data_IF_692706236036
#
_entry.id   IF_692706236036
#
_cell.length_a   1.000
_cell.length_b   1.000
_cell.length_c   1.000
_cell.angle_alpha   90.00
_cell.angle_beta   90.00
_cell.angle_gamma   90.00
#
_symmetry.space_group_name_H-M   'P 1'
#
loop_
_entity.id
_entity.type
_entity.pdbx_description
1 polymer ?
#
# COMPACT_ATOMS: atom_id res chain seq x y z
N UNK A 1 16.69 -25.35 17.16
CA UNK A 1 14.83 -24.98 17.70
C UNK A 1 14.84 -24.24 16.58
N UNK A 2 13.29 -24.46 15.99
CA UNK A 2 13.10 -22.84 15.45
C UNK A 2 12.56 -22.31 16.17
N UNK A 3 12.90 -21.00 15.94
CA UNK A 3 12.95 -19.71 16.83
C UNK A 3 11.67 -19.16 16.89
N UNK A 4 11.46 -19.13 17.97
CA UNK A 4 9.91 -18.44 18.53
C UNK A 4 10.13 -16.68 18.50
N UNK A 5 9.31 -15.78 18.28
CA UNK A 5 8.45 -14.94 17.86
C UNK A 5 7.65 -14.61 18.35
N UNK A 6 8.21 -13.29 18.68
CA UNK A 6 6.79 -12.13 19.48
C UNK A 6 6.21 -11.11 18.10
N UNK A 7 5.21 -11.03 18.66
CA UNK A 7 4.10 -10.29 17.56
C UNK A 7 4.02 -8.86 18.06
N UNK A 8 3.91 -7.84 17.98
CA UNK A 8 3.61 -6.45 18.76
C UNK A 8 2.80 -5.55 17.84
N UNK A 9 1.84 -5.06 18.28
CA UNK A 9 1.25 -3.68 17.39
C UNK A 9 0.69 -2.84 18.26
N UNK A 10 0.40 -1.30 17.11
CA UNK A 10 0.57 -0.18 18.40
C UNK A 10 0.11 0.77 16.77
N UNK A 11 0.32 2.14 17.50
CA UNK A 11 0.30 3.51 16.91
C UNK A 11 1.18 3.39 16.06
N UNK A 12 2.28 3.28 17.33
CA UNK A 12 3.89 3.83 17.25
C UNK A 12 5.01 2.79 18.03
N UNK A 13 6.15 2.62 17.26
CA UNK A 13 7.06 1.66 18.37
C UNK A 13 6.94 1.77 19.80
N UNK A 14 6.64 3.03 20.34
CA UNK A 14 6.84 3.05 21.82
C UNK A 14 5.49 2.50 22.68
N UNK A 15 4.43 2.84 21.37
CA UNK A 15 2.85 2.30 22.16
C UNK A 15 2.43 1.07 21.88
N UNK A 16 3.19 -0.08 21.39
CA UNK A 16 3.05 -1.54 20.27
C UNK A 16 3.10 -1.46 21.84
N UNK A 17 1.88 -3.06 21.93
CA UNK A 17 1.55 -4.19 22.30
C UNK A 17 1.85 -5.39 22.62
N UNK A 18 2.26 -6.54 22.87
CA UNK A 18 2.37 -7.76 22.83
C UNK A 18 1.00 -8.63 22.17
N UNK A 19 0.93 -8.76 20.82
CA UNK A 19 -0.20 -9.84 19.83
C UNK A 19 -0.05 -11.12 19.96
N UNK A 20 1.33 -12.04 19.82
CA UNK A 20 1.65 -13.12 20.16
C UNK A 20 0.63 -14.08 20.83
N UNK A 21 -0.20 -13.63 21.36
CA UNK A 21 -1.58 -14.56 22.16
C UNK A 21 -2.63 -15.06 20.69
N UNK A 22 -2.40 -13.78 19.63
CA UNK A 22 -3.90 -13.49 18.96
C UNK A 22 -3.17 -14.01 17.70
N UNK A 23 -2.11 -14.58 17.31
CA UNK A 23 -1.52 -14.95 16.20
C UNK A 23 -1.98 -15.99 15.89
N UNK A 24 -2.80 -16.41 14.82
CA UNK A 24 -3.29 -17.65 14.35
C UNK A 24 -4.65 -17.81 14.54
N UNK A 25 -5.54 -16.90 15.63
CA UNK A 25 -6.56 -16.99 16.42
C UNK A 25 -7.77 -16.59 15.66
N UNK A 26 -7.85 -16.16 14.55
CA UNK A 26 -8.28 -14.38 13.78
C UNK A 26 -9.31 -13.83 14.89
N UNK A 27 -8.33 -13.63 16.28
CA UNK A 27 -8.74 -12.73 16.54
C UNK A 27 -8.09 -11.16 16.52
N UNK A 28 -9.16 -10.05 16.16
CA UNK A 28 -8.42 -8.98 15.68
C UNK A 28 -7.19 -8.27 17.27
N UNK A 29 -6.68 -7.44 16.97
CA UNK A 29 -5.98 -6.26 17.50
C UNK A 29 -6.25 -5.22 17.35
N UNK A 30 -7.12 -3.98 17.97
CA UNK A 30 -7.74 -2.62 17.94
C UNK A 30 -5.96 -2.07 17.88
N UNK A 31 -6.00 -0.89 17.21
CA UNK A 31 -5.28 0.46 17.24
C UNK A 31 -6.22 1.44 16.88
N UNK A 32 -5.62 2.74 18.18
CA UNK A 32 -6.21 3.86 17.51
C UNK A 32 -4.94 5.05 18.11
N UNK A 33 -5.37 6.19 17.29
CA UNK A 33 -4.39 7.24 17.82
C UNK A 33 -4.95 8.18 16.99
N UNK A 34 -5.13 9.70 17.69
CA UNK A 34 -5.25 10.95 16.54
C UNK A 34 -5.33 10.51 15.27
N UNK A 35 -4.89 9.95 14.50
CA UNK A 35 -4.66 9.89 13.14
C UNK A 35 -5.05 8.52 12.59
N UNK A 36 -5.52 7.42 13.09
CA UNK A 36 -5.68 6.22 12.61
C UNK A 36 -6.51 5.71 14.09
N UNK A 37 -7.95 4.95 13.29
CA UNK A 37 -8.60 4.30 14.25
C UNK A 37 -9.34 2.35 13.42
N UNK A 38 -8.76 1.39 13.70
CA UNK A 38 -8.93 0.68 12.72
C UNK A 38 -8.38 -0.73 13.96
N UNK A 39 -8.51 -1.98 13.29
CA UNK A 39 -7.62 -3.32 13.67
C UNK A 39 -7.22 -4.09 12.69
N UNK A 40 -6.13 -4.95 13.62
CA UNK A 40 -4.93 -6.23 13.18
C UNK A 40 -5.24 -7.04 13.49
N UNK A 41 -5.26 -8.33 12.15
CA UNK A 41 -4.77 -9.59 12.35
C UNK A 41 -3.02 -10.64 11.58
N UNK A 42 -3.15 -10.85 12.12
CA UNK A 42 -1.69 -11.54 11.77
C UNK A 42 -1.69 -13.00 11.85
N UNK A 43 -1.72 -13.62 10.90
CA UNK A 43 -1.43 -15.09 10.26
C UNK A 43 0.14 -15.22 9.74
N UNK A 44 1.01 -16.26 10.49
CA UNK A 44 1.67 -16.28 10.34
C UNK A 44 2.25 -18.42 10.43
N UNK A 45 2.41 -19.13 9.12
CA UNK A 45 2.66 -20.51 9.10
C UNK A 45 3.40 -21.18 9.65
N UNK A 46 4.01 -21.81 10.42
CA UNK A 46 4.10 -23.03 11.14
C UNK A 46 5.05 -21.78 12.64
N UNK A 47 3.98 -20.93 12.74
CA UNK A 47 4.09 -19.57 14.24
C UNK A 47 4.85 -20.50 15.12
N UNK A 48 5.47 -20.32 15.94
CA UNK A 48 6.13 -21.10 17.54
C UNK A 48 6.05 -20.11 18.23
N UNK A 49 5.11 -19.73 19.43
CA UNK A 49 4.75 -18.64 19.88
C UNK A 49 6.02 -19.00 21.29
N UNK A 50 6.16 -18.14 22.47
CA UNK A 50 7.09 -18.01 23.12
C UNK A 50 6.86 -19.85 24.58
N UNK A 51 5.62 -19.70 24.26
CA UNK A 51 5.47 -21.50 24.96
C UNK A 51 6.13 -22.44 23.85
N UNK A 52 6.77 -22.40 22.99
CA UNK A 52 7.28 -23.04 22.02
C UNK A 52 6.19 -24.18 21.29
N UNK A 53 4.92 -23.68 21.58
CA UNK A 53 3.56 -24.48 20.57
C UNK A 53 3.84 -24.11 19.10
N UNK A 54 3.03 -24.44 18.31
CA UNK A 54 2.79 -24.15 16.65
C UNK A 54 1.57 -24.16 16.55
N UNK A 55 1.13 -23.11 16.45
CA UNK A 55 0.06 -22.57 15.91
C UNK A 55 -0.40 -23.03 14.75
N UNK A 56 -1.63 -23.39 14.35
CA UNK A 56 -1.66 -23.28 12.45
C UNK A 56 -2.96 -22.71 12.41
N UNK A 57 -3.30 -21.89 11.32
CA UNK A 57 -4.34 -20.85 10.93
C UNK A 57 -5.61 -21.80 9.62
N UNK A 58 -6.59 -21.47 9.84
CA UNK A 58 -7.55 -21.82 8.73
C UNK A 58 -7.31 -20.93 7.72
N UNK A 59 -6.55 -19.88 7.61
CA UNK A 59 -6.24 -19.39 6.87
C UNK A 59 -5.26 -19.86 5.56
N UNK A 60 -4.43 -20.40 5.93
CA UNK A 60 -3.63 -21.69 4.98
C UNK A 60 -4.60 -22.66 4.57
N UNK A 61 -5.40 -22.45 5.20
CA UNK A 61 -6.25 -23.89 4.24
C UNK A 61 -7.33 -23.99 3.07
N UNK A 62 -7.21 -21.94 3.24
CA UNK A 62 -8.07 -21.68 1.96
C UNK A 62 -7.58 -21.91 0.39
N UNK A 63 -8.67 -22.31 -0.12
CA UNK A 63 -7.90 -22.73 -1.64
C UNK A 63 -7.44 -21.47 -2.38
N UNK A 64 -7.54 -20.40 -1.92
CA UNK A 64 -7.36 -18.76 -3.05
C UNK A 64 -5.93 -18.67 -1.99
N UNK A 65 -5.58 -19.49 -0.74
CA UNK A 65 -4.49 -18.84 0.20
C UNK A 65 -3.17 -19.67 0.15
N UNK A 66 -3.51 -20.73 -0.89
CA UNK A 66 -2.78 -22.15 -1.29
C UNK A 66 -1.29 -21.66 -1.38
N UNK A 67 -0.10 -21.76 -1.02
CA UNK A 67 1.36 -21.31 -1.05
C UNK A 67 1.40 -19.69 -0.57
N UNK A 68 0.39 -19.32 0.19
CA UNK A 68 0.55 -17.97 1.01
C UNK A 68 1.72 -18.83 2.28
N UNK A 69 2.44 -18.10 3.29
CA UNK A 69 2.80 -18.49 4.33
C UNK A 69 2.54 -17.55 5.32
N UNK A 70 2.17 -16.55 5.42
CA UNK A 70 2.10 -15.49 5.89
C UNK A 70 0.87 -14.04 5.60
N UNK A 71 0.19 -13.65 6.33
CA UNK A 71 -0.61 -12.77 5.93
C UNK A 71 -1.00 -11.81 7.48
N UNK A 72 -0.36 -10.19 6.94
CA UNK A 72 -0.92 -8.89 7.84
C UNK A 72 -2.32 -8.37 7.73
N UNK A 73 -3.39 -8.84 7.97
CA UNK A 73 -4.18 -7.77 7.57
C UNK A 73 -4.70 -6.93 8.52
N UNK A 74 -5.25 -5.82 8.33
CA UNK A 74 -5.28 -4.55 8.63
C UNK A 74 -6.82 -4.02 7.98
N UNK A 75 -7.56 -3.76 8.97
CA UNK A 75 -8.65 -2.96 8.53
C UNK A 75 -9.06 -1.50 9.64
N UNK A 76 -8.94 -0.52 8.95
CA UNK A 76 -9.32 1.26 9.47
C UNK A 76 -9.73 2.23 8.44
N UNK A 77 -9.41 3.17 9.49
CA UNK A 77 -9.50 4.67 8.64
C UNK A 77 -8.85 5.50 9.14
N UNK A 78 -8.65 6.68 8.50
CA UNK A 78 -7.66 8.01 8.82
C UNK A 78 -8.58 9.00 9.15
N UNK A 79 -8.55 9.59 10.32
CA UNK A 79 -9.24 10.28 11.13
C UNK A 79 -8.89 11.88 11.04
N UNK A 80 -7.95 12.53 10.10
CA UNK A 80 -7.89 13.06 9.37
C UNK A 80 -7.56 12.88 7.39
N UNK A 81 -7.62 13.87 6.53
CA UNK A 81 -7.75 13.54 5.39
C UNK A 81 -6.60 13.88 4.46
N UNK A 82 -5.93 12.52 3.94
CA UNK A 82 -4.54 12.01 3.48
C UNK A 82 -5.29 12.13 1.68
N UNK A 83 -3.84 12.74 0.88
CA UNK A 83 -4.06 11.74 -0.55
C UNK A 83 -3.82 9.65 -0.07
N UNK A 84 -4.22 9.44 -1.42
CA UNK A 84 -3.33 7.87 -1.52
C UNK A 84 -2.05 8.03 -1.91
N UNK A 85 -1.57 9.22 -2.30
CA UNK A 85 0.24 9.65 -2.06
C UNK A 85 1.20 9.18 -1.27
N UNK A 86 -0.16 10.38 0.50
CA UNK A 86 0.36 10.80 1.45
C UNK A 86 1.10 9.13 2.17
N UNK A 87 0.18 8.35 1.59
CA UNK A 87 -0.12 6.93 2.78
C UNK A 87 0.78 5.67 1.63
N UNK A 88 1.89 5.38 2.69
CA UNK A 88 2.73 4.37 2.70
C UNK A 88 2.36 3.81 3.03
N UNK A 89 3.08 2.24 2.90
CA UNK A 89 2.87 1.34 3.41
C UNK A 89 4.25 0.58 3.47
N UNK A 90 5.16 0.04 4.48
CA UNK A 90 6.14 -1.11 4.32
C UNK A 90 7.33 -1.61 5.58
N UNK A 91 8.33 -1.53 5.05
CA UNK A 91 9.29 -2.02 6.27
C UNK A 91 10.27 -1.16 6.39
N UNK A 92 10.29 -0.58 7.81
CA UNK A 92 11.70 0.28 8.44
C UNK A 92 12.22 -0.43 9.45
N UNK A 93 13.51 -0.68 9.39
CA UNK A 93 14.41 -0.75 10.48
C UNK A 93 14.93 0.36 11.62
N UNK A 94 15.38 -0.75 12.56
CA UNK A 94 16.21 0.82 13.83
C UNK A 94 17.89 0.57 13.10
N UNK A 95 18.45 -0.41 12.67
CA UNK A 95 19.94 -0.60 12.60
C UNK A 95 20.32 -0.99 11.12
N UNK A 96 21.59 -0.53 10.77
CA UNK A 96 21.87 -1.28 9.27
C UNK A 96 22.32 -2.67 8.78
N UNK A 97 21.32 -2.76 7.54
CA UNK A 97 21.41 -4.39 7.23
C UNK A 97 22.71 -4.94 6.67
N UNK A 98 23.03 -6.29 7.07
CA UNK A 98 23.98 -6.73 6.42
C UNK A 98 23.47 -7.66 4.95
N UNK A 99 23.42 -6.34 3.91
CA UNK A 99 22.84 -7.86 2.75
C UNK A 99 23.55 -8.56 2.06
N UNK A 100 23.12 -9.74 2.39
CA UNK A 100 23.75 -10.31 1.52
C UNK A 100 24.85 -10.29 0.06
N UNK A 101 25.66 -11.07 0.00
CA UNK A 101 26.02 -11.21 -1.86
C UNK A 101 25.20 -11.44 -2.68
N UNK A 102 24.65 -11.08 -3.76
CA UNK A 102 23.49 -11.01 -4.41
C UNK A 102 21.77 -10.74 -3.99
N UNK A 103 22.35 -9.52 -3.35
CA UNK A 103 20.90 -9.10 -2.71
C UNK A 103 20.34 -7.91 -3.83
N UNK A 104 21.33 -7.86 -4.89
CA UNK A 104 20.71 -7.20 -6.19
C UNK A 104 19.58 -8.26 -6.80
N UNK A 105 19.14 -9.32 -6.77
CA UNK A 105 18.55 -10.66 -7.02
C UNK A 105 16.71 -10.24 -6.16
N UNK A 106 17.25 -9.78 -5.01
CA UNK A 106 16.00 -10.29 -4.17
C UNK A 106 15.84 -8.11 -4.48
N UNK A 107 16.53 -7.19 -4.41
CA UNK A 107 15.99 -5.84 -5.13
C UNK A 107 15.22 -5.67 -6.14
N UNK A 108 15.68 -6.35 -7.42
CA UNK A 108 14.78 -6.58 -8.84
C UNK A 108 13.45 -7.36 -8.41
N UNK A 109 13.33 -8.43 -7.61
CA UNK A 109 12.35 -9.29 -7.34
C UNK A 109 11.57 -8.23 -6.48
N UNK A 110 11.95 -7.36 -5.97
CA UNK A 110 11.36 -6.36 -5.11
C UNK A 110 9.98 -5.69 -5.97
N UNK A 111 11.33 -4.67 -6.88
CA UNK A 111 11.11 -3.96 -7.75
C UNK A 111 9.75 -4.34 -9.03
N UNK A 112 9.79 -5.96 -8.87
CA UNK A 112 9.02 -6.41 -10.07
C UNK A 112 7.61 -6.69 -9.70
N UNK A 113 7.71 -6.91 -8.02
CA UNK A 113 6.14 -7.19 -7.58
C UNK A 113 5.62 -5.86 -7.27
N UNK A 114 6.32 -4.65 -6.84
CA UNK A 114 5.93 -3.76 -6.95
C UNK A 114 7.08 -2.33 -7.23
N UNK A 115 6.86 -2.17 -8.48
CA UNK A 115 7.02 -0.94 -9.02
C UNK A 115 7.46 0.79 -8.39
N UNK A 116 6.27 0.83 -8.06
CA UNK A 116 5.90 1.93 -6.79
C UNK A 116 6.59 1.53 -5.76
N UNK A 117 7.75 0.56 -4.98
CA UNK A 117 8.59 0.44 -4.05
C UNK A 117 9.83 1.32 -4.18
N UNK A 118 10.20 2.16 -3.12
CA UNK A 118 11.57 3.01 -3.21
C UNK A 118 11.74 2.59 -1.29
N UNK A 119 12.97 2.83 -1.81
CA UNK A 119 13.63 2.16 -0.38
C UNK A 119 15.21 2.44 0.12
N UNK A 120 16.02 2.77 1.08
CA UNK A 120 16.94 2.63 1.09
C UNK A 120 17.85 1.50 2.29
N UNK A 121 17.47 0.74 1.48
CA UNK A 121 18.08 -0.64 2.36
C UNK A 121 19.40 -0.76 2.68
N UNK A 122 20.04 0.26 1.79
CA UNK A 122 21.48 0.46 2.36
C UNK A 122 22.11 1.43 3.10
N UNK A 123 21.42 1.93 4.01
CA UNK A 123 21.29 3.10 4.87
C UNK A 123 22.00 2.68 5.84
N UNK A 124 23.51 3.25 6.46
CA UNK A 124 24.29 3.25 7.45
C UNK A 124 24.00 3.66 8.75
N UNK A 125 22.14 4.01 9.06
CA UNK A 125 21.53 4.85 9.83
C UNK A 125 20.62 3.72 9.92
N UNK A 126 19.30 3.95 9.53
CA UNK A 126 17.85 3.95 9.37
C UNK A 126 17.38 3.00 8.11
N UNK A 127 17.70 1.54 7.85
CA UNK A 127 17.30 1.33 6.31
C UNK A 127 16.04 1.32 6.53
N UNK A 128 15.05 1.39 5.04
CA UNK A 128 13.33 1.20 4.65
C UNK A 128 13.64 0.87 3.34
N UNK A 129 12.41 0.09 3.01
CA UNK A 129 11.55 0.05 2.10
C UNK A 129 10.05 0.33 1.99
N UNK A 130 9.54 1.26 1.09
CA UNK A 130 8.12 2.00 1.27
C UNK A 130 7.35 2.05 0.17
N UNK A 131 6.03 2.11 0.42
CA UNK A 131 5.48 2.09 -1.41
C UNK A 131 3.61 2.87 -0.85
N UNK A 132 2.97 3.27 -1.50
CA UNK A 132 2.14 4.08 -1.53
C UNK A 132 0.94 2.92 -1.36
N UNK A 133 0.18 2.72 -0.28
CA UNK A 133 -0.43 1.76 0.15
C UNK A 133 -1.79 1.24 -1.17
N UNK A 134 -2.14 1.69 -1.21
CA UNK A 134 -3.26 1.60 -2.41
C UNK A 134 -2.66 0.66 -3.51
N UNK A 135 -1.05 0.70 -3.75
CA UNK A 135 -0.08 0.36 -4.46
C UNK A 135 0.58 -1.04 -4.05
N UNK A 136 1.02 -1.01 -3.22
CA UNK A 136 1.67 -2.23 -2.19
C UNK A 136 0.73 -3.26 -2.30
N UNK A 137 -0.38 -3.18 -1.54
CA UNK A 137 -1.06 -4.50 -1.40
C UNK A 137 -1.39 -5.03 -2.58
N UNK A 138 -1.40 -6.70 -2.05
CA UNK A 138 -1.81 -8.01 -2.53
C UNK A 138 -3.70 -7.95 -3.12
N UNK A 139 -4.29 -7.73 -2.10
CA UNK A 139 -5.67 -7.65 -1.87
C UNK A 139 -5.75 -6.13 -1.10
N UNK A 140 -6.42 -5.07 -1.16
CA UNK A 140 -7.36 -4.02 -0.72
C UNK A 140 -8.39 -4.12 -1.40
N UNK A 141 -9.62 -3.63 -0.22
CA UNK A 141 -10.32 -3.32 -0.01
C UNK A 141 -11.08 -1.72 0.50
N UNK A 142 -11.84 -0.71 -0.29
CA UNK A 142 -12.64 0.28 -0.17
C UNK A 142 -13.79 0.45 0.27
N UNK A 143 -14.25 0.87 1.29
CA UNK A 143 -15.80 1.43 1.50
C UNK A 143 -16.18 2.38 1.76
N UNK A 144 -17.21 3.25 1.41
CA UNK A 144 -17.42 4.19 1.80
C UNK A 144 -18.65 4.49 3.49
N UNK A 145 -18.47 5.00 4.54
CA UNK A 145 -19.19 5.24 5.21
C UNK A 145 -20.69 5.69 5.04
N UNK A 146 -22.02 5.19 4.81
CA UNK A 146 -23.21 5.47 4.09
C UNK A 146 -23.37 6.92 5.14
N UNK A 147 -23.71 8.23 4.22
CA UNK A 147 -24.17 9.91 5.40
C UNK A 147 -25.69 9.35 5.29
N UNK A 148 -26.08 9.85 6.42
CA UNK A 148 -27.24 9.70 7.06
C UNK A 148 -27.47 8.34 7.93
N UNK A 149 -26.03 7.65 7.92
CA UNK A 149 -26.18 6.35 8.94
C UNK A 149 -26.31 6.73 10.30
N UNK A 150 -27.36 6.09 11.47
CA UNK A 150 -27.72 6.44 13.03
C UNK A 150 -26.55 6.93 13.73
N UNK A 151 -25.07 6.51 13.33
CA UNK A 151 -23.77 6.65 13.68
C UNK A 151 -23.03 7.46 13.17
N UNK A 152 -23.06 8.45 11.76
CA UNK A 152 -22.75 9.05 10.99
C UNK A 152 -22.37 9.84 11.74
N UNK A 153 -22.90 10.57 13.41
CA UNK A 153 -22.46 11.99 13.84
C UNK A 153 -21.72 11.37 14.98
N UNK A 154 -21.35 10.12 15.42
CA UNK A 154 -20.30 9.56 16.29
C UNK A 154 -19.35 9.27 15.65
N UNK A 155 -19.13 8.80 14.37
CA UNK A 155 -18.14 8.33 13.05
C UNK A 155 -17.07 10.05 13.44
N UNK A 156 -17.72 10.62 13.58
CA UNK A 156 -17.46 12.13 13.47
C UNK A 156 -16.41 12.90 14.68
N UNK A 157 -16.89 12.30 15.74
CA UNK A 157 -16.25 13.12 17.07
C UNK A 157 -14.91 12.35 17.70
N UNK A 158 -13.64 13.18 17.78
CA UNK A 158 -12.58 12.72 18.15
C UNK A 158 -12.93 12.14 19.74
N UNK A 159 -12.87 13.39 20.27
CA UNK A 159 -12.99 13.44 21.92
C UNK A 159 -14.28 13.32 22.48
N UNK A 160 -15.14 12.55 22.13
CA UNK A 160 -16.39 11.92 22.85
C UNK A 160 -15.91 10.75 23.78
N UNK A 161 -16.17 10.56 25.61
CA UNK A 161 -15.43 9.37 26.12
C UNK A 161 -16.12 8.00 25.23
N UNK A 162 -15.23 7.06 25.26
CA UNK A 162 -15.37 6.30 24.82
C UNK A 162 -16.91 5.00 24.74
N UNK A 163 -17.68 5.67 25.27
CA UNK A 163 -18.56 4.69 24.36
C UNK A 163 -19.81 5.46 23.66
N UNK A 164 -19.33 5.59 22.66
CA UNK A 164 -20.01 5.78 21.20
C UNK A 164 -19.94 4.25 20.35
N UNK A 165 -20.69 4.12 19.72
CA UNK A 165 -20.58 2.99 19.01
C UNK A 165 -19.38 2.76 18.19
N UNK A 166 -18.95 1.58 18.34
CA UNK A 166 -17.22 1.45 17.87
C UNK A 166 -17.42 1.11 16.35
N UNK A 167 -16.59 1.15 15.67
CA UNK A 167 -16.39 1.00 13.99
C UNK A 167 -16.92 -0.31 14.01
N UNK A 168 -17.28 -1.17 15.17
CA UNK A 168 -16.91 -3.12 15.08
C UNK A 168 -18.60 -3.05 14.81
N UNK A 169 -19.81 -2.04 15.54
CA UNK A 169 -20.86 -2.31 16.05
C UNK A 169 -21.59 -1.67 14.06
N UNK A 170 -20.66 -1.11 12.99
CA UNK A 170 -21.05 -1.04 11.94
C UNK A 170 -20.99 -1.69 10.83
N UNK A 171 -19.78 -1.91 10.75
CA UNK A 171 -19.07 -2.75 9.28
C UNK A 171 -19.32 -4.37 9.77
N UNK A 172 -19.15 -5.23 9.36
CA UNK A 172 -18.73 -6.45 8.87
C UNK A 172 -18.15 -7.08 10.23
N UNK A 173 -18.01 -8.64 10.68
CA UNK A 173 -16.93 -8.98 11.52
C UNK A 173 -15.43 -9.04 10.69
N UNK A 174 -14.96 -8.44 11.61
CA UNK A 174 -13.21 -8.84 11.08
C UNK A 174 -12.10 -9.69 11.82
N UNK A 175 -11.54 -10.86 11.28
CA UNK A 175 -11.27 -10.91 9.58
C UNK A 175 -12.12 -11.59 8.95
N UNK A 176 -12.61 -10.98 8.21
CA UNK A 176 -13.62 -12.19 6.78
C UNK A 176 -13.96 -13.18 7.05
N UNK A 177 -14.58 -13.95 7.27
CA UNK A 177 -14.35 -15.56 7.46
C UNK A 177 -14.43 -16.29 5.51
N UNK A 178 -14.49 -15.03 4.86
CA UNK A 178 -14.04 -15.61 3.31
C UNK A 178 -12.65 -14.68 3.06
N UNK A 179 -11.58 -15.16 2.32
CA UNK A 179 -10.50 -14.23 2.22
C UNK A 179 -10.56 -13.08 1.52
N UNK A 180 -10.08 -11.82 1.53
CA UNK A 180 -10.12 -10.50 1.05
C UNK A 180 -9.75 -11.09 -0.07
N UNK A 181 -10.68 -9.92 -1.21
CA UNK A 181 -10.57 -10.09 -2.67
C UNK A 181 -10.30 -8.36 -2.87
N UNK A 182 -10.18 -8.16 -3.61
CA UNK A 182 -10.23 -6.70 -4.53
C UNK A 182 -11.56 -6.17 -4.37
N UNK A 183 -11.90 -4.95 -4.40
CA UNK A 183 -12.74 -4.59 -4.16
C UNK A 183 -12.73 -2.64 -3.84
N UNK A 184 -12.48 -2.48 -5.23
CA UNK A 184 -12.19 -0.87 -5.32
C UNK A 184 -13.43 -0.17 -6.02
N UNK A 185 -14.81 -0.75 -6.09
CA UNK A 185 -15.94 -0.40 -6.61
C UNK A 185 -16.16 1.37 -6.00
N UNK A 186 -16.02 1.28 -4.70
CA UNK A 186 -16.45 2.37 -3.92
C UNK A 186 -15.19 3.72 -4.12
N UNK A 187 -14.06 3.77 -4.99
CA UNK A 187 -12.77 3.96 -4.40
C UNK A 187 -13.23 5.76 -5.15
N UNK A 188 -13.81 5.48 -6.17
CA UNK A 188 -14.18 6.78 -6.51
C UNK A 188 -15.21 7.67 -5.88
N UNK A 189 -15.29 7.45 -4.73
CA UNK A 189 -16.15 7.92 -3.93
C UNK A 189 -15.23 9.06 -2.66
N UNK A 190 -14.00 8.79 -3.16
CA UNK A 190 -12.94 9.53 -2.57
C UNK A 190 -12.27 10.18 -3.40
N UNK A 191 -12.80 10.51 -4.26
CA UNK A 191 -11.71 11.33 -5.36
C UNK A 191 -12.08 12.98 -4.96
N UNK A 192 -10.98 13.49 -4.76
CA UNK A 192 -11.00 15.19 -4.50
C UNK A 192 -11.70 15.77 -5.29
N UNK A 193 -12.71 16.33 -5.31
CA UNK A 193 -13.94 17.52 -5.81
C UNK A 193 -12.40 18.97 -6.93
N UNK A 194 -11.45 18.10 -7.03
CA UNK A 194 -10.42 19.03 -7.47
C UNK A 194 -11.03 19.89 -9.54
N UNK A 195 -12.48 20.56 -9.25
CA UNK A 195 -13.33 20.56 -10.00
C UNK A 195 -14.20 21.48 -10.07
N UNK A 196 -15.01 22.30 -8.84
CA UNK A 196 -16.06 22.74 -8.42
C UNK A 196 -15.27 23.98 -8.57
N UNK A 197 -14.94 25.33 -9.71
CA UNK A 197 -14.96 26.82 -9.58
C UNK A 197 -15.75 27.49 -8.79
N UNK A 198 -15.00 28.03 -7.39
CA UNK A 198 -15.53 28.54 -6.06
C UNK A 198 -16.71 29.55 -7.05
N UNK A 199 -17.21 29.49 -6.41
CA UNK A 199 -18.82 30.78 -7.52
C UNK A 199 -18.17 32.50 -6.95
N UNK A 200 -17.38 32.66 -8.20
CA UNK A 200 -17.24 34.40 -7.43
C UNK A 200 -17.97 35.24 -7.53
N UNK A 201 -18.33 35.80 -5.97
CA UNK A 201 -19.25 36.75 -5.61
C UNK A 201 -18.38 37.80 -6.38
N UNK A 202 -19.52 38.59 -7.15
CA UNK A 202 -19.22 40.07 -8.05
C UNK A 202 -18.66 40.79 -7.05
N UNK A 203 -17.49 41.41 -7.35
CA UNK A 203 -17.64 43.05 -6.53
C UNK A 203 -16.43 43.03 -7.93
N UNK A 204 -16.99 44.34 -8.58
CA UNK A 204 -16.76 44.91 -10.42
C UNK A 204 -15.73 46.31 -9.35
N UNK A 205 -14.73 46.24 -9.89
CA UNK A 205 -14.62 47.54 -9.75
C UNK A 205 -12.85 47.66 -11.11
N UNK A 206 -13.34 48.21 -11.93
CA UNK A 206 -13.06 48.91 -13.63
C UNK A 206 -11.52 49.81 -13.25
N UNK A 207 -10.39 49.35 -14.20
CA UNK A 207 -9.57 50.66 -14.58
C UNK A 207 -9.04 49.49 -15.31
N UNK A 208 -8.73 50.37 -16.89
CA UNK A 208 -7.61 50.36 -17.76
C UNK A 208 -6.35 51.16 -17.45
N UNK A 209 -5.37 50.25 -17.98
CA UNK A 209 -4.92 50.65 -19.78
C UNK A 209 -3.37 49.42 -19.77
N UNK A 210 -2.31 49.51 -20.36
CA UNK A 210 -2.51 48.99 -21.65
C UNK A 210 -1.07 49.11 -22.87
N UNK A 211 -1.55 48.05 -23.35
CA UNK A 211 -0.02 47.72 -24.57
C UNK A 211 1.37 47.58 -24.15
N UNK A 212 1.97 47.07 -24.64
CA UNK A 212 2.54 46.45 -25.89
C UNK A 212 3.69 45.04 -25.73
N UNK A 213 4.27 44.23 -27.19
CA UNK A 213 4.97 43.55 -27.55
C UNK A 213 5.95 43.09 -26.43
N UNK A 214 6.75 42.05 -27.17
CA UNK A 214 6.91 41.64 -28.15
C UNK A 214 7.69 40.34 -28.14
N UNK A 215 7.80 39.54 -29.28
CA UNK A 215 8.37 38.13 -29.54
C UNK A 215 9.83 38.03 -29.49
N UNK A 216 10.51 36.75 -28.90
CA UNK A 216 11.85 36.09 -29.67
C UNK A 216 12.07 34.46 -28.96
N UNK A 217 11.60 33.60 -29.99
CA UNK A 217 11.96 32.81 -30.80
C UNK A 217 13.21 31.71 -30.16
N UNK A 218 13.47 30.34 -30.84
CA UNK A 218 13.54 29.27 -30.32
C UNK A 218 14.79 28.68 -30.91
N UNK A 219 15.80 28.10 -30.06
CA UNK A 219 17.18 27.45 -30.26
C UNK A 219 17.02 25.75 -30.01
N UNK A 220 16.82 25.19 -31.15
CA UNK A 220 17.18 23.72 -31.68
C UNK A 220 19.04 23.90 -31.69
N UNK A 221 19.55 22.92 -31.02
CA UNK A 221 21.11 22.24 -31.03
C UNK A 221 21.13 20.91 -31.83
N UNK A 222 21.69 20.79 -32.76
CA UNK A 222 21.62 19.65 -33.81
C UNK A 222 23.31 19.02 -33.40
N UNK A 223 23.07 17.78 -33.18
CA UNK A 223 24.22 16.83 -33.62
C UNK A 223 23.90 15.48 -34.34
N UNK A 224 24.32 15.03 -35.65
CA UNK A 224 24.39 13.96 -36.37
C UNK A 224 25.62 13.23 -36.11
N UNK A 225 25.28 11.50 -35.81
CA UNK A 225 26.48 11.17 -37.45
C UNK A 225 25.58 9.83 -38.09
N UNK A 226 25.83 9.28 -39.27
CA UNK A 226 25.72 8.31 -40.41
C UNK A 226 24.92 6.72 -39.78
N UNK A 227 24.48 6.29 -40.23
CA UNK A 227 24.59 5.38 -41.69
C UNK A 227 25.15 4.31 -41.80
N UNK A 228 24.55 3.40 -41.96
CA UNK A 228 25.20 2.28 -43.05
C UNK A 228 23.53 1.64 -43.40
N UNK A 229 23.74 0.97 -45.35
CA UNK A 229 22.99 0.40 -45.81
C UNK A 229 23.02 -0.73 -46.48
N UNK A 230 22.05 -1.78 -46.67
CA UNK A 230 22.31 -3.12 -47.50
C UNK A 230 20.91 -3.14 -47.83
N UNK A 231 20.69 -2.95 -49.45
CA UNK A 231 19.66 -4.11 -50.03
C UNK A 231 19.60 -5.28 -49.70
N UNK A 232 18.78 -6.10 -50.43
CA UNK A 232 17.60 -5.68 -51.06
C UNK A 232 16.61 -7.07 -51.94
N UNK A 233 15.37 -7.02 -52.46
CA UNK A 233 15.23 -8.51 -53.14
C UNK A 233 13.96 -9.33 -51.96
N UNK A 234 12.35 -9.08 -52.11
CA UNK A 234 11.62 -9.39 -53.43
C UNK A 234 10.81 -10.82 -52.76
N UNK A 235 9.74 -10.75 -53.23
CA UNK A 235 8.66 -10.68 -54.58
C UNK A 235 7.54 -10.73 -54.30
N UNK A 236 6.37 -10.46 -54.82
CA UNK A 236 4.77 -10.87 -55.54
C UNK A 236 4.07 -11.18 -54.05
N UNK A 237 2.46 -10.02 -54.00
CA UNK A 237 1.29 -10.96 -52.94
C UNK A 237 0.55 -10.48 -53.25
N UNK A 238 -0.05 -9.82 -54.32
CA UNK A 238 -1.81 -9.46 -54.84
C UNK A 238 -2.62 -8.88 -53.80
N UNK A 239 -3.87 -7.73 -54.17
CA UNK A 239 -4.55 -6.91 -53.59
C UNK A 239 -6.15 -7.25 -53.64
N UNK A 240 -6.66 -5.78 -53.33
CA UNK A 240 -8.18 -5.67 -53.57
C UNK A 240 -8.77 -5.46 -51.93
N UNK A 241 -9.61 -5.06 -51.37
CA UNK A 241 -10.33 -4.13 -52.19
C UNK A 241 -10.71 -3.19 -51.33
N UNK A 242 -11.10 -1.58 -51.72
CA UNK A 242 -11.48 -0.32 -50.96
C UNK A 242 -12.86 -0.47 -51.46
N UNK A 243 -13.57 0.14 -50.63
CA UNK A 243 -15.39 0.86 -51.14
C UNK A 243 -15.94 0.21 -50.45
N UNK A 244 -17.64 1.08 -50.01
CA UNK A 244 -17.22 2.78 -49.92
C UNK A 244 -18.73 2.50 -48.91
N UNK A 245 -18.59 3.68 -48.49
CA UNK A 245 -20.08 3.94 -47.37
C UNK A 245 -19.90 5.54 -47.13
N UNK A 246 -20.26 6.58 -47.44
CA UNK A 246 -20.09 7.94 -46.93
C UNK A 246 -21.92 8.34 -47.74
N UNK A 247 -22.58 8.51 -46.36
CA UNK A 247 -23.47 9.47 -45.98
C UNK A 247 -24.67 9.10 -44.59
N UNK A 248 -24.52 10.60 -44.11
CA UNK A 248 -25.86 10.87 -42.78
C UNK A 248 -25.12 11.32 -41.19
N UNK A 249 -24.53 12.82 -41.41
CA UNK A 249 -24.96 13.46 -40.75
C UNK A 249 -26.43 14.37 -40.39
N UNK A 250 -27.07 14.20 -39.44
CA UNK A 250 -27.57 14.70 -38.76
C UNK A 250 -28.07 14.20 -37.24
N UNK A 251 -27.25 15.64 -36.44
CA UNK A 251 -28.02 15.83 -35.32
C UNK A 251 -28.86 15.33 -33.80
N UNK A 252 -28.39 14.52 -32.94
CA UNK A 252 -28.38 14.58 -31.91
C UNK A 252 -28.12 14.79 -30.74
N UNK A 253 -27.81 16.07 -30.43
CA UNK A 253 -26.98 16.44 -28.72
C UNK A 253 -27.51 16.06 -28.22
N UNK A 254 -27.25 14.86 -27.78
CA UNK A 254 -28.18 14.10 -26.00
C UNK A 254 -27.24 15.31 -25.21
N UNK A 255 -27.31 15.50 -24.16
CA UNK A 255 -26.97 16.14 -23.17
C UNK A 255 -26.18 15.10 -22.04
N UNK A 256 -25.16 14.76 -22.39
CA UNK A 256 -24.56 13.85 -21.53
C UNK A 256 -24.36 14.00 -20.17
N UNK A 257 -25.39 13.21 -19.45
CA UNK A 257 -25.20 13.54 -18.00
C UNK A 257 -24.13 13.11 -17.44
N UNK A 258 -23.66 13.81 -16.87
CA UNK A 258 -21.84 13.48 -16.17
C UNK A 258 -21.63 13.01 -15.29
N UNK A 259 -22.39 11.31 -15.72
CA UNK A 259 -21.89 10.43 -14.74
C UNK A 259 -20.26 10.62 -14.50
N UNK A 260 -19.72 10.82 -13.43
CA UNK A 260 -18.26 10.69 -12.43
C UNK A 260 -17.81 9.08 -13.38
N UNK A 261 -17.10 8.88 -14.21
CA UNK A 261 -16.56 7.74 -14.39
C UNK A 261 -15.89 7.10 -13.39
N UNK A 262 -16.96 5.70 -12.64
CA UNK A 262 -16.30 4.82 -11.71
C UNK A 262 -15.00 4.23 -12.72
N UNK A 263 -14.06 4.18 -11.27
CA UNK A 263 -12.69 3.92 -11.71
C UNK A 263 -13.05 2.35 -11.62
N UNK A 264 -12.68 1.75 -12.86
CA UNK A 264 -12.97 -0.03 -13.31
C UNK A 264 -12.10 -0.25 -12.80
N UNK A 265 -11.64 -0.60 -11.67
CA UNK A 265 -10.33 -1.37 -10.97
C UNK A 265 -10.87 -3.20 -9.82
N UNK A 266 -11.03 -4.01 -10.76
CA UNK A 266 -11.52 -4.78 -10.46
C UNK A 266 -10.79 -6.02 -10.15
N UNK A 267 -9.40 -5.64 -10.11
CA UNK A 267 -8.37 -6.50 -9.69
C UNK A 267 -7.10 -5.70 -9.43
N UNK A 268 -6.54 -6.43 -8.85
CA UNK A 268 -5.06 -5.79 -7.89
C UNK A 268 -4.14 -5.16 -9.07
N UNK A 269 -4.07 -5.97 -10.21
CA UNK A 269 -3.23 -5.78 -11.24
C UNK A 269 -3.43 -4.09 -11.65
N UNK A 270 -5.00 -4.03 -12.37
CA UNK A 270 -5.74 -2.83 -12.36
C UNK A 270 -5.57 -2.10 -11.39
N UNK A 271 -5.05 -1.99 -10.47
CA UNK A 271 -5.33 -0.96 -9.58
C UNK A 271 -4.18 -0.78 -8.89
N UNK A 272 -3.07 -1.85 -9.34
CA UNK A 272 -1.65 -1.20 -9.29
C UNK A 272 -1.23 -0.75 -10.05
N UNK A 273 -2.09 -0.86 -11.86
CA UNK A 273 -1.17 -0.19 -12.87
C UNK A 273 -1.66 1.28 -12.47
N UNK A 274 -2.57 1.61 -12.17
CA UNK A 274 -3.52 2.75 -12.08
C UNK A 274 -2.94 3.87 -10.74
N UNK A 275 -2.93 3.05 -9.97
CA UNK A 275 -1.87 4.19 -8.28
C UNK A 275 -0.27 3.50 -8.61
N UNK A 276 0.58 3.41 -9.94
CA UNK A 276 1.60 3.57 -10.15
C UNK A 276 1.89 5.16 -10.75
N UNK A 277 0.84 5.78 -11.38
CA UNK A 277 1.10 7.37 -11.29
C UNK A 277 1.02 8.13 -10.10
N UNK A 278 1.50 9.21 -9.64
CA UNK A 278 1.61 9.98 -8.73
C UNK A 278 0.42 10.78 -8.73
N UNK A 279 0.02 11.50 -9.85
CA UNK A 279 -1.21 11.88 -10.32
C UNK A 279 -2.53 11.15 -9.78
N UNK A 280 -2.42 10.27 -9.88
CA UNK A 280 -3.68 9.19 -9.64
C UNK A 280 -4.03 9.26 -8.49
N UNK A 281 -2.82 9.01 -7.47
CA UNK A 281 -2.68 8.51 -6.02
C UNK A 281 -2.86 9.98 -5.33
N UNK A 282 -2.53 11.02 -5.79
CA UNK A 282 -2.96 12.78 -4.94
C UNK A 282 -4.24 13.01 -5.66
N UNK A 283 -5.36 12.47 -6.35
CA UNK A 283 -6.41 12.84 -6.94
C UNK A 283 -7.66 12.00 -5.61
N UNK A 284 -7.11 10.73 -4.99
CA UNK A 284 -8.14 10.37 -4.35
C UNK A 284 -7.42 10.86 -3.33
N UNK A 285 -8.34 11.06 -1.98
CA UNK A 285 -8.46 11.66 -0.64
C UNK A 285 -9.45 10.48 0.32
N UNK A 286 -8.69 9.74 0.89
CA UNK A 286 -8.86 9.06 2.41
C UNK A 286 -9.11 9.80 3.77
N UNK A 287 -9.69 9.97 4.42
CA UNK A 287 -10.29 10.55 5.43
C UNK A 287 -11.37 9.58 6.51
N UNK A 288 -12.24 10.06 7.64
CA UNK A 288 -13.21 9.52 8.07
C UNK A 288 -14.06 8.30 7.93
N UNK A 289 -14.23 8.66 6.14
CA UNK A 289 -15.76 8.16 6.06
C UNK A 289 -14.92 7.35 5.08
N UNK A 290 -13.93 6.54 5.17
CA UNK A 290 -13.04 5.50 4.01
C UNK A 290 -12.40 4.90 4.86
N UNK A 291 -13.45 3.52 5.08
CA UNK A 291 -12.82 2.56 5.36
C UNK A 291 -11.97 1.55 4.50
N UNK A 292 -10.79 1.39 4.82
CA UNK A 292 -9.41 0.70 4.09
C UNK A 292 -9.25 -0.69 4.79
N UNK A 293 -9.78 -1.68 3.97
CA UNK A 293 -9.16 -3.28 4.49
C UNK A 293 -8.31 -3.60 3.66
N UNK A 294 -7.15 -4.16 3.89
CA UNK A 294 -6.02 -4.61 3.64
C UNK A 294 -5.73 -6.22 3.72
N UNK A 295 -4.95 -6.95 2.99
CA UNK A 295 -4.54 -8.07 3.37
C UNK A 295 -3.07 -8.33 2.17
N UNK A 296 -1.92 -7.81 3.36
CA UNK A 296 -0.43 -7.77 3.18
C UNK A 296 0.37 -9.76 3.17
N UNK A 297 -0.45 -10.44 2.55
CA UNK A 297 0.42 -11.81 1.99
C UNK A 297 1.40 -11.82 0.66
N UNK A 298 1.79 -13.00 1.28
CA UNK A 298 2.90 -13.81 -0.05
C UNK A 298 3.21 -15.11 0.71
N UNK A 299 3.90 -16.04 0.00
CA UNK A 299 4.24 -17.42 -0.08
C UNK A 299 5.96 -17.26 0.20
N UNK A 300 6.86 -15.83 -0.21
CA UNK A 300 8.13 -15.94 -0.17
C UNK A 300 8.72 -16.04 1.14
N UNK A 301 8.54 -15.76 2.66
CA UNK A 301 8.96 -15.88 3.63
C UNK A 301 8.63 -17.30 4.38
N UNK A 302 8.91 -17.70 4.33
CA UNK A 302 9.50 -18.94 5.44
C UNK A 302 9.76 -18.65 6.75
N UNK A 303 8.67 -18.99 8.01
CA UNK A 303 9.17 -18.78 9.59
C UNK A 303 9.57 -20.00 10.23
N UNK A 304 9.46 -20.96 9.63
CA UNK A 304 10.22 -22.06 10.15
C UNK A 304 10.76 -23.39 8.83
N UNK A 305 11.60 -24.66 9.54
CA UNK A 305 12.47 -23.90 10.25
C UNK A 305 13.51 -23.07 11.02
N UNK A 306 13.53 -22.03 9.89
CA UNK A 306 14.69 -20.94 9.55
C UNK A 306 13.77 -19.47 8.92
N UNK A 307 14.13 -18.14 9.57
CA UNK A 307 13.40 -17.64 9.23
C UNK A 307 14.27 -17.55 7.42
N UNK A 308 13.78 -17.40 6.48
CA UNK A 308 14.01 -17.96 5.01
C UNK A 308 13.45 -17.03 3.80
N UNK A 309 13.97 -16.13 3.23
CA UNK A 309 13.32 -15.94 1.65
C UNK A 309 13.32 -16.77 0.54
N UNK A 310 12.39 -17.33 -0.45
CA UNK A 310 12.12 -18.10 -1.17
C UNK A 310 12.25 -17.24 -2.10
N UNK A 311 12.88 -17.00 -2.88
CA UNK A 311 12.46 -16.43 -4.95
C UNK A 311 12.11 -17.68 -5.39
N UNK A 312 11.81 -16.83 -6.88
CA UNK A 312 10.97 -18.02 -8.38
C UNK A 312 13.06 -18.40 -8.61
N UNK A 313 12.69 -19.81 -9.20
CA UNK A 313 13.84 -20.04 -9.90
C UNK A 313 14.80 -21.07 -8.33
N UNK A 314 14.10 -21.13 -7.21
CA UNK A 314 15.07 -21.87 -6.32
C UNK A 314 16.25 -21.12 -5.61
N UNK A 315 16.41 -19.71 -5.87
CA UNK A 315 16.89 -18.71 -4.47
C UNK A 315 16.38 -19.07 -3.40
N UNK A 316 16.98 -19.02 -2.33
CA UNK A 316 16.79 -19.04 -0.78
C UNK A 316 18.03 -18.07 0.08
N UNK A 317 17.36 -16.90 0.80
CA UNK A 317 18.18 -16.54 1.24
C UNK A 317 17.98 -16.95 2.61
N UNK A 318 18.21 -17.61 3.74
CA UNK A 318 18.56 -16.95 5.42
C UNK A 318 18.87 -16.55 5.83
N UNK A 319 17.57 -15.60 6.38
CA UNK A 319 17.35 -13.86 6.33
C UNK A 319 17.93 -14.02 8.24
N UNK A 320 18.19 -15.27 8.70
CA UNK A 320 18.23 -14.95 10.25
C UNK A 320 20.06 -14.41 10.23
N UNK A 321 20.94 -14.77 9.22
CA UNK A 321 22.40 -14.51 9.37
C UNK A 321 22.83 -13.10 8.75
N UNK A 322 21.55 -12.32 8.26
CA UNK A 322 21.52 -11.33 7.64
C UNK A 322 20.53 -10.15 8.69
N UNK A 323 19.73 -10.56 9.62
CA UNK A 323 18.67 -9.65 10.07
C UNK A 323 19.44 -9.54 11.43
N UNK A 324 20.67 -9.67 11.95
CA UNK A 324 20.83 -9.58 13.08
C UNK A 324 19.79 -9.11 14.47
N UNK A 325 18.98 -10.09 14.38
CA UNK A 325 17.73 -9.91 15.35
C UNK A 325 17.18 -8.78 15.90
N UNK A 326 17.07 -7.45 14.81
CA UNK A 326 16.18 -6.51 15.15
C UNK A 326 14.62 -6.91 14.89
N UNK A 327 14.11 -6.21 15.31
CA UNK A 327 12.45 -6.19 14.95
C UNK A 327 12.81 -5.87 13.05
N UNK A 328 11.25 -6.64 12.76
CA UNK A 328 11.03 -6.43 11.45
C UNK A 328 9.74 -5.44 11.83
N UNK A 329 9.81 -4.43 11.19
CA UNK A 329 8.52 -3.27 11.51
C UNK A 329 8.09 -3.54 10.08
N UNK A 330 6.62 -3.37 10.42
CA UNK A 330 5.55 -3.46 9.24
C UNK A 330 4.98 -1.93 9.90
N UNK A 331 5.24 -0.73 8.77
CA UNK A 331 4.89 0.55 9.23
C UNK A 331 3.67 0.87 8.16
N UNK A 332 2.78 1.74 8.89
CA UNK A 332 1.73 2.46 7.67
C UNK A 332 2.11 4.05 8.30
N UNK A 333 2.41 4.96 7.67
CA UNK A 333 2.98 5.73 7.59
C UNK A 333 2.62 7.31 6.18
N UNK A 334 3.06 8.67 6.59
CA UNK A 334 2.52 9.55 5.98
C UNK A 334 4.02 9.76 4.87
N UNK A 335 4.02 10.29 4.34
CA UNK A 335 5.44 10.33 3.05
C UNK A 335 5.53 11.47 3.50
N UNK A 336 6.94 11.79 3.82
CA UNK A 336 7.85 13.21 3.98
C UNK A 336 8.07 13.73 2.54
N UNK A 337 7.66 14.58 2.53
CA UNK A 337 8.38 15.50 1.47
C UNK A 337 10.00 15.80 0.99
N UNK A 338 10.46 15.75 2.33
CA UNK A 338 12.29 15.84 1.87
C UNK A 338 12.85 15.34 3.48
N UNK A 339 14.10 14.74 2.31
CA UNK A 339 14.44 13.84 3.72
C UNK A 339 15.46 15.32 4.58
N UNK A 340 15.46 15.19 5.47
CA UNK A 340 15.91 16.27 6.61
C UNK A 340 17.12 14.81 7.30
N UNK A 341 18.81 15.50 7.26
CA UNK A 341 19.61 14.34 7.83
C UNK A 341 19.41 14.60 9.60
N UNK A 342 19.80 12.88 9.50
CA UNK A 342 19.02 12.83 11.06
C UNK A 342 17.89 12.47 11.55
N UNK A 343 16.76 13.19 11.19
CA UNK A 343 15.36 12.58 11.23
C UNK A 343 14.77 11.38 9.98
N UNK A 344 14.32 10.86 10.89
CA UNK A 344 13.46 9.65 9.83
C UNK A 344 12.51 9.92 8.57
N UNK A 345 13.07 9.05 7.79
CA UNK A 345 12.56 9.64 5.87
C UNK A 345 10.98 9.45 5.71
N UNK A 346 10.34 8.81 6.78
CA UNK A 346 8.99 8.98 6.78
C UNK A 346 8.06 9.48 8.00
N UNK A 347 7.14 10.37 7.57
CA UNK A 347 5.74 10.99 8.43
C UNK A 347 5.56 10.48 9.48
N UNK A 348 4.11 10.79 9.85
CA UNK A 348 3.52 10.10 11.07
C UNK A 348 3.07 9.22 10.84
N UNK A 349 3.21 7.81 12.19
CA UNK A 349 3.08 6.94 11.87
C UNK A 349 1.46 6.51 12.19
N UNK A 350 0.35 5.82 11.15
CA UNK A 350 -0.81 5.34 11.06
C UNK A 350 -1.00 4.41 12.58
N UNK A 351 -0.27 3.19 11.99
CA UNK A 351 -0.40 1.97 12.89
C UNK A 351 1.23 0.85 12.42
N UNK A 352 1.62 0.32 13.07
CA UNK A 352 3.01 -0.49 13.01
C UNK A 352 2.61 -1.76 13.42
N UNK A 353 2.74 -2.76 13.37
CA UNK A 353 3.24 -4.08 13.80
C UNK A 353 4.89 -4.63 14.02
N UNK A 354 5.02 -5.51 14.74
CA UNK A 354 6.80 -5.69 14.80
C UNK A 354 6.50 -6.79 15.16
N UNK A 355 7.63 -7.67 14.48
CA UNK A 355 7.38 -9.20 14.82
C UNK A 355 9.12 -9.39 15.02
N UNK A 356 9.58 -9.87 16.05
CA UNK A 356 10.78 -9.70 16.63
C UNK A 356 10.97 -11.39 17.21
N UNK A 357 12.33 -12.05 17.24
CA UNK A 357 12.58 -13.14 18.01
C UNK A 357 12.72 -13.10 19.00
N UNK A 358 11.39 -13.69 20.00
CA UNK A 358 11.31 -14.28 21.63
C UNK A 358 12.81 -14.32 22.09
N UNK A 359 13.49 -14.00 23.39
CA UNK A 359 13.95 -15.07 24.18
C UNK A 359 14.25 -15.83 24.26
N UNK A 360 15.35 -16.20 24.19
CA UNK A 360 15.65 -18.07 24.68
C UNK A 360 15.38 -17.45 26.27
N UNK A 361 14.57 -18.39 27.20
CA UNK A 361 14.78 -18.35 28.41
C UNK A 361 16.54 -19.18 28.47
N UNK A 362 17.41 -18.43 29.36
CA UNK A 362 18.34 -19.10 29.33
C UNK A 362 17.82 -20.40 30.23
N UNK A 363 17.97 -21.82 30.19
CA UNK A 363 17.79 -22.55 30.92
C UNK A 363 18.64 -22.59 31.81
N UNK A 364 18.31 -22.64 33.49
CA UNK A 364 18.70 -22.55 34.36
C UNK A 364 20.63 -22.95 34.49
N UNK A 365 21.55 -22.71 34.64
CA UNK A 365 22.92 -22.77 34.43
C UNK A 365 23.11 -24.06 35.69
N UNK A 366 23.75 -24.89 35.19
CA UNK A 366 23.55 -26.26 35.87
C UNK A 366 25.17 -25.76 36.36
N UNK A 367 25.38 -25.27 37.40
CA UNK A 367 26.37 -24.77 37.99
C UNK A 367 27.04 -26.53 38.44
N UNK A 368 28.80 -26.58 37.65
CA UNK A 368 29.32 -27.95 38.13
C UNK A 368 30.11 -27.74 39.31
#
# INVERSE_FOLDING_TARGET
MAPRFRVLAGATPETMTPITSKVNTNEAHRIVSELFEGEVVVNIKGFTDSEGQVKDSDYFSREDRQGITWSLQVRGRFLKSYSADDILFGNTFDRPLKLPWGSGAALKFMNYMDPTLTHDLSSSTKPWALSPLVSTMPHLAHARIPSGSPHERDFLKPDSDFSGPKIHDVLPPFPPSQSLVDDTSQIHLALSDMGSPRGSSSSASSSTSSVSSTLSVAHSFTSAVSSSSKKSKGSSGRASKIKDAVNGLHTGRKRKKVSRPGLDLETASQRRSYFSSAEHRQAIHFGPKDVITTDFCYGFLEFSPTLSLRLPGGISFDLMRYWDRQPVRFVCCERKETAVEGEDPWGALFWCVAIEVGDEEEGPEVEQ
#
